data_IF_045923359356
#
_entry.id   IF_045923359356
#
_cell.length_a   1.000
_cell.length_b   1.000
_cell.length_c   1.000
_cell.angle_alpha   90.00
_cell.angle_beta   90.00
_cell.angle_gamma   90.00
#
_symmetry.space_group_name_H-M   'P 1'
#
loop_
_entity.id
_entity.type
_entity.pdbx_description
1 polymer ?
#
# COMPACT_ATOMS: atom_id res chain seq x y z
N UNK A 1 -6.67 -13.72 -22.82
CA UNK A 1 -6.45 -12.65 -23.80
C UNK A 1 -6.84 -12.63 -25.21
N UNK A 2 -7.23 -14.32 -25.72
CA UNK A 2 -7.53 -14.70 -26.56
C UNK A 2 -9.23 -14.13 -27.44
N UNK A 3 -9.63 -14.44 -26.26
CA UNK A 3 -11.12 -13.91 -26.43
C UNK A 3 -11.76 -12.64 -26.80
N UNK A 4 -10.80 -12.07 -25.91
CA UNK A 4 -10.57 -10.04 -25.62
C UNK A 4 -10.43 -9.56 -27.24
N UNK A 5 -9.29 -9.86 -27.45
CA UNK A 5 -8.56 -9.94 -29.34
C UNK A 5 -10.08 -9.93 -29.95
N UNK A 6 -10.10 -11.38 -30.00
CA UNK A 6 -11.27 -11.75 -31.07
C UNK A 6 -12.58 -10.32 -30.79
N UNK A 7 -13.12 -10.26 -30.03
CA UNK A 7 -14.18 -9.44 -29.39
C UNK A 7 -13.94 -8.11 -29.95
N UNK A 8 -13.01 -7.70 -29.72
CA UNK A 8 -12.11 -6.00 -30.22
C UNK A 8 -12.49 -5.80 -31.71
N UNK A 9 -11.85 -7.35 -32.50
CA UNK A 9 -11.87 -7.82 -33.70
C UNK A 9 -13.24 -6.92 -34.38
N UNK A 10 -14.05 -7.73 -33.70
CA UNK A 10 -15.65 -7.96 -34.35
C UNK A 10 -16.99 -6.77 -33.55
N UNK A 11 -16.08 -5.71 -33.13
CA UNK A 11 -16.63 -5.38 -32.11
C UNK A 11 -17.18 -5.17 -31.10
N UNK A 12 -17.18 -5.94 -30.44
CA UNK A 12 -18.29 -6.50 -29.26
C UNK A 12 -17.51 -5.95 -27.89
N UNK A 13 -17.98 -5.76 -27.29
CA UNK A 13 -18.20 -5.02 -25.70
C UNK A 13 -17.72 -6.04 -24.76
N UNK A 14 -16.79 -6.49 -24.19
CA UNK A 14 -16.55 -7.79 -23.23
C UNK A 14 -16.16 -6.79 -21.97
N UNK A 15 -16.50 -6.03 -21.49
CA UNK A 15 -16.15 -5.40 -20.54
C UNK A 15 -17.52 -5.32 -19.56
N UNK A 16 -17.26 -5.06 -17.93
CA UNK A 16 -18.44 -4.91 -16.89
C UNK A 16 -19.59 -4.00 -17.55
N UNK A 17 -20.61 -4.24 -17.86
CA UNK A 17 -22.07 -3.66 -17.85
C UNK A 17 -22.53 -2.70 -16.83
N UNK A 18 -21.33 -2.00 -16.50
CA UNK A 18 -21.69 -1.21 -15.09
C UNK A 18 -23.02 0.16 -14.87
N UNK A 19 -23.74 0.01 -14.02
CA UNK A 19 -24.73 0.96 -13.94
C UNK A 19 -24.02 2.32 -14.47
N UNK A 20 -24.57 3.43 -15.11
CA UNK A 20 -23.95 4.94 -15.66
C UNK A 20 -23.91 5.76 -13.87
N UNK A 21 -25.22 5.33 -13.42
CA UNK A 21 -25.39 6.15 -12.60
C UNK A 21 -25.82 5.07 -10.70
N UNK A 22 -25.47 5.71 -9.76
CA UNK A 22 -25.56 5.28 -8.24
C UNK A 22 -24.92 4.58 -8.00
N UNK A 23 -24.60 4.73 -6.96
CA UNK A 23 -23.83 3.12 -6.05
C UNK A 23 -24.97 1.85 -5.65
N UNK A 24 -23.71 1.20 -5.95
CA UNK A 24 -24.20 -0.36 -6.73
C UNK A 24 -22.82 -1.48 -5.85
N UNK A 25 -22.76 -2.44 -5.63
CA UNK A 25 -22.50 -3.45 -5.08
C UNK A 25 -22.16 -4.41 -6.12
N UNK A 26 -20.78 -5.04 -6.77
CA UNK A 26 -20.67 -5.76 -7.84
C UNK A 26 -20.57 -7.43 -7.54
N UNK A 27 -21.43 -8.45 -8.27
CA UNK A 27 -21.40 -9.92 -7.66
C UNK A 27 -20.95 -10.44 -9.07
N UNK A 28 -19.34 -11.38 -8.58
CA UNK A 28 -19.26 -12.17 -9.68
C UNK A 28 -18.70 -13.67 -9.13
N UNK A 29 -18.25 -14.01 -10.29
CA UNK A 29 -17.52 -16.07 -9.86
C UNK A 29 -16.22 -14.71 -9.44
N UNK A 30 -15.41 -14.69 -10.10
CA UNK A 30 -14.07 -13.37 -10.02
C UNK A 30 -14.26 -12.49 -10.79
N UNK A 31 -12.98 -11.43 -10.46
CA UNK A 31 -12.75 -10.43 -11.60
C UNK A 31 -11.45 -10.45 -12.14
N UNK A 32 -11.46 -9.91 -13.19
CA UNK A 32 -9.84 -10.25 -14.14
C UNK A 32 -9.40 -8.57 -13.88
N UNK A 33 -7.77 -8.45 -13.92
CA UNK A 33 -7.04 -7.26 -13.68
C UNK A 33 -7.98 -6.15 -14.77
N UNK A 34 -8.70 -6.41 -16.07
CA UNK A 34 -8.84 -5.30 -16.64
C UNK A 34 -10.50 -5.26 -16.62
N UNK A 35 -11.43 -5.85 -15.10
CA UNK A 35 -12.67 -6.10 -14.95
C UNK A 35 -12.64 -4.89 -13.92
N UNK A 36 -11.43 -4.93 -12.76
CA UNK A 36 -10.79 -4.34 -11.54
C UNK A 36 -10.98 -3.11 -12.02
N UNK A 37 -10.11 -2.80 -12.73
CA UNK A 37 -9.57 -1.10 -13.77
C UNK A 37 -10.74 -0.04 -14.20
N UNK A 38 -12.13 -0.86 -13.95
CA UNK A 38 -12.95 -0.26 -14.15
C UNK A 38 -13.89 -0.10 -13.32
N UNK A 39 -13.47 -0.59 -12.14
CA UNK A 39 -14.27 -0.42 -11.05
C UNK A 39 -14.02 1.17 -10.59
N UNK A 40 -15.04 2.39 -11.22
CA UNK A 40 -15.49 3.67 -10.49
C UNK A 40 -15.91 4.03 -8.91
N UNK A 41 -15.89 5.27 -8.47
CA UNK A 41 -16.20 5.16 -7.15
C UNK A 41 -18.03 4.96 -7.00
N UNK A 42 -18.57 4.43 -8.30
CA UNK A 42 -19.88 4.14 -7.95
C UNK A 42 -20.00 2.88 -7.63
N UNK A 43 -18.72 2.11 -7.36
CA UNK A 43 -18.82 0.35 -7.08
C UNK A 43 -18.26 0.61 -5.63
N UNK A 44 -19.30 0.43 -4.55
CA UNK A 44 -19.57 0.86 -3.33
C UNK A 44 -19.22 -0.86 -2.15
N UNK A 45 -19.08 -1.57 -3.16
CA UNK A 45 -18.48 -3.20 -2.65
C UNK A 45 -18.47 -4.24 -3.45
N UNK A 46 -17.60 -5.50 -3.54
CA UNK A 46 -17.55 -6.22 -4.08
C UNK A 46 -17.93 -7.99 -3.42
N UNK A 47 -18.05 -9.00 -4.47
CA UNK A 47 -18.73 -9.83 -3.45
C UNK A 47 -17.74 -11.04 -4.87
N UNK A 48 -17.19 -11.92 -4.25
CA UNK A 48 -16.73 -12.99 -5.13
C UNK A 48 -17.26 -14.52 -4.87
N UNK A 49 -17.78 -15.15 -5.69
CA UNK A 49 -18.10 -16.84 -5.46
C UNK A 49 -16.70 -17.57 -5.16
N UNK A 50 -15.32 -16.99 -6.13
CA UNK A 50 -14.33 -17.76 -6.34
C UNK A 50 -13.33 -17.07 -5.60
N UNK A 51 -12.06 -17.37 -5.59
CA UNK A 51 -10.86 -16.27 -5.27
C UNK A 51 -10.60 -16.60 -3.45
N UNK A 52 -9.65 -15.91 -3.14
CA UNK A 52 -9.15 -16.27 -1.87
C UNK A 52 -9.01 -14.64 -1.26
N UNK A 53 -8.32 -14.00 -0.27
CA UNK A 53 -7.97 -13.22 0.46
C UNK A 53 -6.40 -12.81 -0.13
N UNK A 54 -6.26 -13.33 -0.97
CA UNK A 54 -4.65 -12.95 -1.74
C UNK A 54 -5.22 -13.01 -3.16
N UNK A 55 -6.45 -13.62 -3.66
CA UNK A 55 -6.78 -13.23 -5.24
C UNK A 55 -6.50 -11.58 -5.38
N UNK A 56 -6.06 -11.33 -7.07
CA UNK A 56 -5.86 -9.83 -7.91
C UNK A 56 -7.05 -8.96 -7.32
N UNK A 57 -8.33 -9.45 -7.42
CA UNK A 57 -9.70 -9.22 -7.06
C UNK A 57 -9.93 -8.83 -5.73
N UNK A 58 -9.06 -9.25 -4.56
CA UNK A 58 -9.02 -9.02 -2.93
C UNK A 58 -7.89 -7.80 -2.84
N UNK A 59 -6.80 -7.72 -3.24
CA UNK A 59 -5.75 -6.89 -3.54
C UNK A 59 -5.90 -5.55 -3.92
N UNK A 60 -6.86 -5.67 -5.06
CA UNK A 60 -6.76 -4.06 -5.92
C UNK A 60 -8.19 -3.67 -5.16
N UNK A 61 -9.59 -4.55 -4.52
CA UNK A 61 -10.39 -3.97 -3.83
C UNK A 61 -9.70 -3.47 -2.29
N UNK A 62 -8.92 -3.55 -1.99
CA UNK A 62 -8.37 -3.42 -0.30
C UNK A 62 -7.59 -1.77 -1.02
N UNK A 63 -6.50 -2.00 -2.14
CA UNK A 63 -5.92 -0.70 -2.44
C UNK A 63 -6.77 0.43 -2.86
N UNK A 64 -8.11 -0.20 -3.35
CA UNK A 64 -9.09 1.01 -3.28
C UNK A 64 -10.19 1.64 -2.28
N UNK A 65 -9.73 0.85 -1.00
CA UNK A 65 -10.97 1.02 0.23
C UNK A 65 -12.06 0.60 -0.11
N UNK A 66 -12.05 -0.59 -1.27
CA UNK A 66 -13.72 -1.11 -1.88
C UNK A 66 -13.83 -1.97 -0.61
N UNK A 67 -15.09 -2.09 -0.10
CA UNK A 67 -15.58 -3.54 0.94
C UNK A 67 -15.69 -4.52 -0.05
N UNK A 68 -14.76 -5.93 0.29
CA UNK A 68 -15.19 -7.02 -0.59
C UNK A 68 -15.14 -8.08 0.58
N UNK A 69 -16.09 -9.27 -0.06
CA UNK A 69 -16.41 -10.25 0.30
C UNK A 69 -15.88 -11.59 -0.44
N UNK A 70 -14.97 -12.18 -0.47
CA UNK A 70 -14.46 -13.35 -1.37
C UNK A 70 -14.78 -14.44 -0.71
N UNK A 71 -14.80 -15.47 -1.99
CA UNK A 71 -15.10 -17.29 -1.70
C UNK A 71 -16.88 -16.81 -1.13
N UNK A 72 -17.32 -16.36 -1.16
CA UNK A 72 -18.58 -16.12 -1.39
C UNK A 72 -19.28 -17.07 -1.81
N UNK A 73 -19.67 -18.21 -1.95
CA UNK A 73 -20.61 -19.57 -2.66
C UNK A 73 -21.90 -19.23 -2.27
N UNK A 74 -22.92 -18.48 -1.59
CA UNK A 74 -24.17 -18.30 -1.51
C UNK A 74 -24.50 -17.13 -2.21
N UNK A 75 -22.99 -16.39 -2.38
CA UNK A 75 -23.49 -15.25 -3.71
C UNK A 75 -24.43 -15.37 -4.74
N UNK A 76 -24.09 -16.97 -5.36
CA UNK A 76 -25.11 -17.42 -6.17
C UNK A 76 -26.95 -17.04 -5.81
N UNK A 77 -27.24 -16.71 -4.89
CA UNK A 77 -28.86 -16.52 -5.41
C UNK A 77 -29.32 -15.03 -5.19
N UNK A 78 -28.01 -14.18 -5.22
CA UNK A 78 -28.40 -12.43 -5.04
C UNK A 78 -28.86 -13.02 -6.52
N UNK A 79 -29.38 -11.62 -6.30
CA UNK A 79 -30.48 -11.34 -7.46
C UNK A 79 -30.02 -9.58 -7.91
N UNK A 80 -30.05 -9.22 -8.93
CA UNK A 80 -30.12 -7.30 -9.85
C UNK A 80 -30.90 -6.81 -8.87
N UNK A 81 -30.46 -5.69 -8.50
CA UNK A 81 -30.88 -4.88 -7.59
C UNK A 81 -31.31 -5.23 -6.17
N UNK A 82 -31.15 -5.96 -6.17
CA UNK A 82 -31.37 -6.93 -4.48
C UNK A 82 -30.37 -5.86 -3.33
N UNK A 83 -30.74 -5.73 -2.39
CA UNK A 83 -30.25 -4.27 -1.38
C UNK A 83 -29.39 -5.67 -0.33
N UNK A 84 -28.39 -5.17 -0.52
CA UNK A 84 -27.33 -6.29 0.80
C UNK A 84 -25.93 -4.98 1.42
N UNK A 85 -25.75 -5.75 2.44
CA UNK A 85 -24.61 -4.97 3.18
C UNK A 85 -23.28 -6.28 2.84
N UNK A 86 -22.76 -5.37 2.51
CA UNK A 86 -20.90 -6.00 2.89
C UNK A 86 -19.96 -6.24 3.81
N UNK A 87 -20.50 -7.06 4.45
CA UNK A 87 -19.38 -6.88 6.20
C UNK A 87 -18.06 -7.77 5.72
N UNK A 88 -17.25 -6.89 5.50
CA UNK A 88 -15.74 -7.71 5.15
C UNK A 88 -15.02 -8.17 6.46
N UNK A 89 -15.23 -7.15 7.34
CA UNK A 89 -15.22 -8.00 9.27
C UNK A 89 -15.80 -8.96 9.31
N UNK A 90 -16.69 -8.99 9.29
CA UNK A 90 -17.59 -10.02 9.66
C UNK A 90 -17.47 -11.85 9.15
N UNK A 91 -16.84 -11.38 7.11
CA UNK A 91 -16.58 -12.50 6.59
C UNK A 91 -17.80 -12.53 6.18
N UNK A 92 -18.97 -11.79 6.00
CA UNK A 92 -20.77 -12.01 5.55
C UNK A 92 -21.30 -11.24 4.82
N UNK A 93 -21.89 -11.30 3.85
CA UNK A 93 -23.07 -10.51 2.93
C UNK A 93 -24.57 -10.61 3.51
N UNK A 94 -24.75 -9.81 4.04
CA UNK A 94 -26.53 -9.59 4.36
C UNK A 94 -27.24 -9.15 3.62
N UNK A 95 -28.70 -10.20 3.24
CA UNK A 95 -29.49 -10.03 2.32
C UNK A 95 -30.49 -8.35 3.10
N UNK A 96 -30.90 -7.74 2.39
CA UNK A 96 -31.71 -6.26 2.92
C UNK A 96 -31.04 -6.08 3.85
N UNK A 97 -29.94 -6.13 4.20
CA UNK A 97 -29.43 -4.94 5.37
C UNK A 97 -29.58 -3.60 4.98
N UNK A 98 -29.66 -2.87 6.46
CA UNK A 98 -29.83 -1.69 6.17
C UNK A 98 -28.46 -0.18 6.33
N UNK A 99 -29.15 0.76 6.27
CA UNK A 99 -27.76 1.65 7.09
C UNK A 99 -27.51 1.47 8.50
N UNK A 100 -28.61 1.30 8.99
CA UNK A 100 -28.59 1.28 10.52
C UNK A 100 -27.71 -0.16 10.58
N UNK A 101 -27.75 -1.04 10.00
CA UNK A 101 -26.95 -2.41 10.49
C UNK A 101 -25.43 -2.41 9.89
N UNK A 102 -24.72 -1.30 9.05
CA UNK A 102 -23.93 -1.10 8.29
C UNK A 102 -23.18 0.23 9.49
N UNK A 103 -23.83 0.79 10.00
CA UNK A 103 -23.83 1.80 11.50
C UNK A 103 -23.30 0.96 12.65
N UNK A 104 -24.17 -0.29 12.61
CA UNK A 104 -23.71 -1.23 14.06
C UNK A 104 -22.00 -1.53 13.97
N UNK A 105 -21.89 -2.18 12.43
CA UNK A 105 -20.82 -2.73 12.46
C UNK A 105 -19.71 -2.20 12.61
N UNK A 106 -20.10 -0.63 11.97
CA UNK A 106 -18.54 -0.02 11.93
C UNK A 106 -18.29 0.58 13.38
N UNK A 107 -19.34 0.61 14.36
CA UNK A 107 -19.16 0.90 16.02
C UNK A 107 -18.96 -0.13 16.25
N UNK A 108 -19.27 -1.19 16.13
CA UNK A 108 -18.34 -2.87 16.63
C UNK A 108 -16.79 -2.19 16.81
N UNK A 109 -16.73 -2.47 15.17
CA UNK A 109 -14.81 -1.91 15.11
C UNK A 109 -14.69 -0.99 16.26
N UNK A 110 -15.24 -0.01 16.36
CA UNK A 110 -14.84 0.95 16.69
C UNK A 110 -15.03 1.09 18.52
N UNK A 111 -15.58 0.05 19.00
CA UNK A 111 -15.57 -0.52 20.62
C UNK A 111 -14.73 -1.34 20.42
N UNK A 112 -13.62 -1.87 19.90
CA UNK A 112 -12.82 -2.86 20.24
C UNK A 112 -11.91 -2.09 21.41
N UNK A 113 -11.61 -2.89 22.77
CA UNK A 113 -10.78 -2.20 23.97
C UNK A 113 -9.84 -1.71 23.20
N UNK A 114 -9.04 -0.84 24.11
CA UNK A 114 -7.61 -0.73 23.71
C UNK A 114 -6.87 -1.52 23.30
N UNK A 115 -6.09 -1.27 22.15
CA UNK A 115 -5.73 -2.36 21.83
C UNK A 115 -4.12 -2.70 22.60
N UNK A 116 -4.16 -4.09 22.76
CA UNK A 116 -2.68 -4.53 23.56
C UNK A 116 -1.47 -4.41 23.26
N UNK A 117 -1.55 -4.77 21.99
CA UNK A 117 -0.37 -4.09 20.79
C UNK A 117 -0.71 -2.87 19.50
N UNK A 118 0.10 -1.62 19.59
CA UNK A 118 -0.06 -0.92 18.72
C UNK A 118 -0.36 -1.36 17.36
N UNK A 119 -1.45 -0.89 17.04
CA UNK A 119 -1.51 -0.95 15.10
C UNK A 119 -1.35 0.13 14.88
N UNK A 120 -0.50 -0.04 13.54
CA UNK A 120 0.20 0.95 12.54
C UNK A 120 0.14 0.97 11.30
N UNK A 121 -0.44 2.07 10.70
CA UNK A 121 -0.68 1.68 9.15
C UNK A 121 0.95 1.42 8.03
N UNK A 122 0.65 1.22 7.28
CA UNK A 122 1.12 0.87 5.86
C UNK A 122 0.77 2.08 4.87
N UNK A 123 1.48 3.11 4.72
CA UNK A 123 1.65 4.36 3.09
C UNK A 123 2.75 4.29 2.24
N UNK A 124 2.58 4.83 1.16
CA UNK A 124 3.21 4.86 0.15
C UNK A 124 2.71 6.45 -0.84
N UNK A 125 1.98 7.03 0.04
CA UNK A 125 1.59 8.04 -0.75
C UNK A 125 0.98 9.25 0.51
N UNK A 126 0.71 10.65 0.14
CA UNK A 126 0.16 11.12 0.34
C UNK A 126 -1.49 11.48 0.63
N UNK A 127 -1.72 10.49 0.30
CA UNK A 127 -3.42 9.94 0.05
C UNK A 127 -3.81 9.17 1.21
N UNK A 128 -2.67 7.95 1.34
CA UNK A 128 -2.15 6.92 1.70
C UNK A 128 -2.67 7.77 3.51
N UNK A 129 -1.58 8.45 3.84
CA UNK A 129 -1.37 9.05 4.98
C UNK A 129 -2.57 9.37 5.60
N UNK A 130 -3.35 11.05 4.71
CA UNK A 130 -4.64 11.37 5.18
C UNK A 130 -5.58 10.23 5.41
N UNK A 131 -5.71 9.07 4.83
CA UNK A 131 -6.49 8.21 4.93
C UNK A 131 -6.56 7.51 6.15
N UNK A 132 -4.79 7.41 6.42
CA UNK A 132 -4.41 6.77 7.87
C UNK A 132 -4.72 7.14 8.84
N UNK A 133 -4.70 8.36 8.51
CA UNK A 133 -4.85 10.16 9.80
C UNK A 133 -6.79 9.60 10.32
N UNK A 134 -7.76 8.94 9.28
CA UNK A 134 -8.80 9.20 9.50
C UNK A 134 -9.58 7.52 10.38
N UNK A 135 -8.50 6.78 10.37
CA UNK A 135 -8.74 5.48 11.66
C UNK A 135 -7.80 5.52 12.64
N UNK A 136 -8.00 4.09 13.54
CA UNK A 136 -7.70 4.25 14.89
C UNK A 136 -5.76 4.01 14.99
N UNK A 137 -5.10 4.44 13.75
CA UNK A 137 -3.96 4.06 13.43
C UNK A 137 -3.20 5.04 14.55
N UNK A 138 -2.25 4.16 15.37
CA UNK A 138 -1.63 4.75 16.52
C UNK A 138 -0.11 5.10 15.73
N UNK A 139 0.29 5.45 14.47
CA UNK A 139 1.24 6.12 13.80
C UNK A 139 1.40 4.96 12.38
N UNK A 140 2.74 5.06 11.95
CA UNK A 140 3.03 4.40 10.85
C UNK A 140 3.86 3.30 10.90
N UNK A 141 3.59 2.01 10.33
CA UNK A 141 4.90 1.08 10.87
C UNK A 141 5.53 0.91 9.60
N UNK A 142 4.98 1.22 8.68
CA UNK A 142 6.00 1.24 7.45
C UNK A 142 5.86 2.25 6.59
N UNK A 143 5.82 3.43 5.93
CA UNK A 143 6.48 4.46 4.83
C UNK A 143 6.93 3.65 4.01
N UNK A 144 6.40 3.34 2.72
CA UNK A 144 7.18 3.00 1.57
C UNK A 144 7.74 4.22 0.46
N UNK A 145 9.30 4.54 0.93
CA UNK A 145 9.56 5.79 0.06
C UNK A 145 9.76 5.29 -1.55
N UNK A 146 9.78 4.30 -1.96
CA UNK A 146 10.08 4.03 -3.50
C UNK A 146 8.73 4.23 -4.34
N UNK A 147 7.66 4.30 -3.23
CA UNK A 147 6.45 4.59 -4.14
C UNK A 147 6.18 5.84 -4.85
N UNK A 148 6.75 6.99 -3.92
CA UNK A 148 7.18 8.50 -4.34
C UNK A 148 7.93 8.78 -6.06
N UNK A 149 8.52 7.60 -6.09
CA UNK A 149 9.79 7.52 -6.90
C UNK A 149 8.97 7.26 -8.58
N UNK A 150 8.29 6.18 -8.37
CA UNK A 150 8.01 5.54 -9.59
C UNK A 150 7.83 6.11 -11.29
N UNK A 151 7.31 6.92 -10.96
CA UNK A 151 6.91 8.51 -12.04
C UNK A 151 7.90 9.11 -12.29
N UNK A 152 9.03 8.96 -11.41
CA UNK A 152 10.43 9.91 -11.64
C UNK A 152 11.33 9.88 -12.49
N UNK A 153 10.96 10.20 -13.61
CA UNK A 153 12.11 10.38 -14.79
C UNK A 153 13.60 10.76 -14.36
N UNK A 154 13.66 11.66 -13.52
CA UNK A 154 15.36 12.73 -12.97
C UNK A 154 14.97 12.16 -11.12
N UNK A 155 16.30 12.06 -10.80
CA UNK A 155 16.30 12.13 -9.44
C UNK A 155 16.18 12.98 -9.03
N UNK A 156 14.73 13.89 -7.98
CA UNK A 156 14.32 14.25 -7.29
C UNK A 156 15.34 15.22 -6.66
N UNK A 157 14.71 16.36 -6.71
CA UNK A 157 15.99 17.33 -5.60
C UNK A 157 16.42 17.33 -4.27
N UNK A 158 16.92 17.80 -3.47
CA UNK A 158 17.31 17.32 -1.87
C UNK A 158 15.47 18.29 -1.57
N UNK A 159 15.34 19.11 -2.04
CA UNK A 159 14.55 20.84 -1.96
C UNK A 159 13.08 19.64 -2.44
N UNK A 160 12.86 19.43 -3.54
CA UNK A 160 11.52 18.27 -3.71
C UNK A 160 11.65 17.15 -2.34
N UNK A 161 12.29 16.48 -2.54
CA UNK A 161 12.22 15.64 -1.23
C UNK A 161 11.83 15.83 0.03
N UNK A 162 12.50 16.92 0.32
CA UNK A 162 12.33 17.66 1.92
C UNK A 162 10.37 18.00 1.45
N UNK A 163 10.07 18.70 0.72
CA UNK A 163 8.87 19.05 0.60
C UNK A 163 7.65 17.98 1.47
N UNK A 164 8.08 17.03 -0.31
CA UNK A 164 7.35 15.77 -0.09
C UNK A 164 7.40 15.00 0.97
N UNK A 165 8.08 14.70 1.56
CA UNK A 165 8.22 13.87 3.11
C UNK A 165 7.37 14.56 3.90
N UNK A 166 7.82 16.34 3.89
CA UNK A 166 6.77 17.02 5.23
C UNK A 166 5.72 17.27 4.92
N UNK A 167 5.24 17.48 3.80
CA UNK A 167 3.70 16.80 3.58
C UNK A 167 3.01 15.51 4.15
N UNK A 168 3.72 14.86 3.63
CA UNK A 168 3.26 13.40 4.12
C UNK A 168 3.22 13.31 5.58
N UNK A 169 4.44 13.73 6.34
CA UNK A 169 4.77 13.59 7.80
C UNK A 169 3.95 14.17 8.85
N UNK A 170 3.50 15.40 7.76
CA UNK A 170 2.32 15.92 8.22
C UNK A 170 1.13 15.57 8.94
N UNK A 171 0.80 15.03 7.48
CA UNK A 171 -0.48 13.94 7.22
C UNK A 171 -0.86 12.59 7.78
N UNK A 172 0.30 12.27 8.70
CA UNK A 172 -0.21 10.99 9.18
C UNK A 172 -0.49 11.03 10.70
N UNK A 173 -1.07 9.54 10.89
CA UNK A 173 -1.99 9.65 12.65
C UNK A 173 -0.43 9.73 13.70
N UNK A 174 -1.28 10.41 14.18
CA UNK A 174 -0.37 10.58 15.83
C UNK A 174 0.47 9.25 16.39
N UNK A 175 1.36 9.24 16.70
CA UNK A 175 2.30 8.15 16.68
C UNK A 175 3.67 8.30 15.92
N UNK A 176 4.61 7.26 16.09
CA UNK A 176 6.08 6.88 15.58
C UNK A 176 5.43 6.77 13.76
N UNK A 177 6.52 6.86 13.07
CA UNK A 177 6.26 6.82 11.39
C UNK A 177 7.71 5.97 11.40
N UNK A 178 7.31 5.18 10.88
CA UNK A 178 8.73 3.93 10.56
C UNK A 178 8.90 4.23 9.10
N UNK A 179 10.16 4.92 8.35
CA UNK A 179 9.96 5.41 7.28
C UNK A 179 11.38 4.05 6.51
N UNK A 180 11.06 3.12 6.01
CA UNK A 180 12.05 2.45 4.98
C UNK A 180 12.37 3.31 3.84
N UNK A 181 13.79 3.41 3.55
CA UNK A 181 14.57 3.91 3.05
C UNK A 181 14.31 3.64 1.82
N UNK A 182 14.87 4.08 0.20
CA UNK A 182 14.13 3.05 -0.98
C UNK A 182 14.68 1.95 -1.03
N UNK A 183 13.41 1.01 -1.52
CA UNK A 183 13.90 -0.28 -1.52
C UNK A 183 13.28 -0.86 -3.28
N UNK A 184 14.10 -0.20 -4.10
CA UNK A 184 14.07 -0.68 -5.39
C UNK A 184 15.43 -1.44 -5.22
N UNK A 185 14.92 -2.47 -7.34
CA UNK A 185 15.55 -3.05 -7.22
C UNK A 185 15.23 -3.39 -9.33
N UNK A 186 15.55 -4.23 -9.70
CA UNK A 186 15.37 -4.49 -11.27
C UNK A 186 14.03 -5.04 -11.64
N UNK A 187 13.13 -5.37 -10.19
CA UNK A 187 11.72 -6.05 -10.47
C UNK A 187 10.87 -4.87 -9.88
N UNK A 188 11.43 -4.01 -9.44
CA UNK A 188 10.70 -2.59 -9.36
C UNK A 188 11.68 -1.67 -9.27
N UNK A 189 11.63 -1.15 -10.68
CA UNK A 189 12.89 -0.41 -11.20
C UNK A 189 12.15 1.38 -11.25
N UNK A 190 13.56 2.15 -10.35
CA UNK A 190 13.38 3.82 -10.20
C UNK A 190 13.44 4.49 -11.27
N UNK A 191 13.58 5.06 -12.05
CA UNK A 191 14.18 5.21 -13.86
C UNK A 191 15.59 6.45 -13.61
N UNK A 192 15.54 6.77 -12.83
CA UNK A 192 16.66 7.38 -12.81
C UNK A 192 17.63 6.56 -11.92
N UNK A 193 17.46 5.92 -11.37
CA UNK A 193 18.51 4.38 -10.97
C UNK A 193 19.11 3.46 -11.66
N UNK A 194 20.01 3.83 -12.60
CA UNK A 194 20.59 2.73 -12.93
C UNK A 194 20.74 1.35 -12.51
N UNK A 195 20.28 0.51 -12.64
CA UNK A 195 20.42 -0.97 -12.21
C UNK A 195 20.40 -1.96 -12.88
N UNK A 196 21.61 -2.97 -12.82
CA UNK A 196 22.11 -4.10 -13.37
C UNK A 196 20.73 -4.89 -14.10
N UNK A 197 20.22 -5.48 -14.96
CA UNK A 197 19.60 -6.27 -15.52
C UNK A 197 19.80 -7.75 -14.46
N UNK A 198 18.90 -8.57 -13.89
CA UNK A 198 19.32 -9.30 -12.83
C UNK A 198 18.08 -10.46 -13.25
N UNK A 199 18.45 -11.56 -13.08
CA UNK A 199 17.46 -12.67 -12.90
C UNK A 199 17.10 -13.00 -11.94
N UNK A 200 17.62 -12.88 -10.70
CA UNK A 200 16.68 -12.52 -9.36
C UNK A 200 17.06 -11.46 -8.86
N UNK A 201 15.80 -10.49 -9.24
CA UNK A 201 15.99 -9.14 -8.38
C UNK A 201 16.39 -9.08 -7.19
N UNK A 202 15.60 -10.08 -6.11
CA UNK A 202 15.51 -10.17 -5.05
C UNK A 202 16.80 -10.66 -4.44
N UNK A 203 17.70 -11.08 -4.86
CA UNK A 203 18.88 -11.31 -4.51
C UNK A 203 20.11 -10.65 -4.98
N UNK A 204 19.79 -9.79 -5.69
CA UNK A 204 20.60 -9.16 -6.41
C UNK A 204 20.97 -7.83 -5.73
N UNK A 205 21.08 -6.11 -6.52
CA UNK A 205 21.28 -4.95 -6.09
C UNK A 205 19.88 -4.73 -6.17
N UNK A 206 19.54 -4.18 -4.59
CA UNK A 206 18.00 -3.83 -3.77
C UNK A 206 18.29 -3.33 -2.60
N UNK A 207 17.61 -2.18 -2.17
CA UNK A 207 17.09 -1.73 -1.20
C UNK A 207 18.34 -1.27 -0.53
N UNK A 208 18.88 -1.56 0.35
CA UNK A 208 20.27 -0.89 1.18
C UNK A 208 21.43 -1.40 0.44
N UNK A 209 21.55 -2.56 -0.58
CA UNK A 209 22.43 -2.57 -1.33
C UNK A 209 22.95 -1.75 -2.33
N UNK A 210 22.04 -0.38 -2.61
CA UNK A 210 22.13 0.28 -4.04
C UNK A 210 23.34 1.19 -2.97
N UNK A 211 23.54 1.15 -2.17
CA UNK A 211 24.42 2.03 -1.44
C UNK A 211 26.16 2.13 -2.03
N UNK A 212 26.31 0.80 -2.48
CA UNK A 212 27.49 0.63 -3.31
C UNK A 212 27.53 1.67 -4.58
N UNK A 213 26.64 1.58 -5.54
CA UNK A 213 26.58 2.65 -6.62
C UNK A 213 25.88 4.14 -6.27
N UNK A 214 24.78 4.22 -5.32
CA UNK A 214 23.98 5.31 -5.63
C UNK A 214 24.18 5.84 -3.95
N UNK A 215 25.25 6.16 -3.23
CA UNK A 215 25.26 6.56 -1.91
C UNK A 215 24.49 7.30 -1.57
N UNK A 216 24.99 8.56 -2.62
CA UNK A 216 24.95 9.79 -2.29
C UNK A 216 23.39 10.00 -2.52
N UNK A 217 22.45 9.07 -3.21
CA UNK A 217 21.07 9.40 -3.15
C UNK A 217 20.29 8.73 -1.50
N UNK A 218 21.26 7.63 -1.27
CA UNK A 218 20.79 7.77 0.10
C UNK A 218 21.17 8.38 1.18
N UNK A 219 22.26 9.03 1.24
CA UNK A 219 22.35 10.32 1.98
C UNK A 219 21.88 11.62 1.56
N UNK A 220 20.69 11.92 0.49
CA UNK A 220 20.43 12.59 0.26
C UNK A 220 19.06 12.45 0.96
N UNK A 221 18.55 11.60 0.96
CA UNK A 221 17.13 11.09 1.23
C UNK A 221 17.51 10.73 2.89
N UNK A 222 18.12 10.39 3.62
CA UNK A 222 18.29 10.84 5.13
C UNK A 222 18.41 12.31 5.67
N UNK A 223 19.22 13.03 4.53
CA UNK A 223 19.08 14.57 4.87
C UNK A 223 17.70 14.81 4.70
N UNK A 224 17.10 14.56 3.59
CA UNK A 224 15.67 14.90 3.41
C UNK A 224 14.50 14.75 4.50
N UNK A 225 14.41 13.51 5.18
CA UNK A 225 14.07 12.72 6.25
C UNK A 225 14.28 13.72 6.98
N UNK A 226 15.61 14.19 7.72
CA UNK A 226 15.79 14.94 8.87
C UNK A 226 15.03 15.98 8.92
N UNK A 227 15.17 16.89 7.58
CA UNK A 227 14.74 17.74 7.26
C UNK A 227 13.32 17.86 7.78
N UNK A 228 12.53 16.86 6.74
CA UNK A 228 11.22 16.67 6.75
C UNK A 228 10.78 16.36 8.37
N UNK A 229 11.62 15.29 9.22
CA UNK A 229 10.96 15.71 10.76
C UNK A 229 11.01 16.61 11.61
N UNK A 230 12.24 17.43 11.54
CA UNK A 230 12.31 19.19 12.09
C UNK A 230 10.42 19.75 11.32
N UNK A 231 10.89 20.28 10.56
CA UNK A 231 9.55 20.97 9.55
C UNK A 231 8.03 20.24 10.09
N UNK A 232 7.75 18.89 10.56
CA UNK A 232 6.77 18.16 10.58
C UNK A 232 6.64 18.44 12.03
N UNK A 233 8.05 18.26 12.75
CA UNK A 233 8.20 18.31 14.20
C UNK A 233 7.41 16.90 14.86
N UNK A 234 7.52 15.59 13.93
CA UNK A 234 7.18 14.00 13.91
C UNK A 234 8.23 13.25 14.33
N UNK A 235 7.85 12.19 15.70
CA UNK A 235 8.81 11.07 15.89
C UNK A 235 8.89 10.70 14.56
N UNK A 236 10.21 10.03 13.68
CA UNK A 236 10.58 9.63 12.86
C UNK A 236 11.55 8.91 12.86
N UNK A 237 11.46 7.30 12.65
CA UNK A 237 12.41 6.10 12.97
C UNK A 237 12.56 5.88 11.13
N UNK A 238 13.80 5.43 10.89
CA UNK A 238 14.61 4.88 9.88
C UNK A 238 14.82 3.69 10.06
N UNK A 239 14.84 2.73 8.82
CA UNK A 239 14.71 1.91 8.49
C UNK A 239 15.55 1.48 6.89
N UNK A 240 16.77 0.32 6.74
CA UNK A 240 16.93 -0.18 6.18
C UNK A 240 16.39 -1.72 5.63
N UNK A 241 16.46 -1.60 4.37
CA UNK A 241 15.72 -2.55 3.62
C UNK A 241 16.62 -3.40 3.28
N UNK A 242 16.46 -4.80 2.78
CA UNK A 242 17.47 -6.08 1.96
C UNK A 242 18.87 -5.79 2.83
N UNK A 243 18.79 -5.39 4.15
CA UNK A 243 20.47 -5.94 5.19
C UNK A 243 20.52 -7.49 5.16
N UNK A 244 21.70 -7.42 5.28
CA UNK A 244 22.02 -9.13 4.95
C UNK A 244 23.41 -9.27 6.12
N UNK A 245 24.08 -8.13 6.60
CA UNK A 245 25.22 -8.31 7.22
C UNK A 245 25.47 -7.77 8.47
N UNK A 246 25.86 -7.71 9.37
CA UNK A 246 25.91 -6.63 10.60
C UNK A 246 26.66 -5.26 9.92
N UNK A 247 27.79 -5.38 9.38
CA UNK A 247 28.51 -4.74 8.06
C UNK A 247 27.44 -3.52 7.88
N UNK A 248 26.42 -4.10 6.74
CA UNK A 248 25.84 -3.23 6.47
C UNK A 248 24.78 -2.72 7.36
N UNK A 249 24.47 -3.27 8.35
CA UNK A 249 23.53 -2.69 9.82
C UNK A 249 24.44 -1.39 10.01
N UNK A 250 25.73 -1.63 10.48
CA UNK A 250 26.22 -0.72 11.00
C UNK A 250 26.62 0.66 10.37
N UNK A 251 26.93 0.56 8.63
CA UNK A 251 27.25 1.21 7.53
C UNK A 251 25.21 2.28 7.60
N UNK A 252 24.70 1.60 7.58
CA UNK A 252 23.46 2.39 7.38
C UNK A 252 23.26 3.12 8.73
N UNK A 253 23.58 2.46 9.97
CA UNK A 253 23.20 3.33 11.28
C UNK A 253 24.87 4.49 11.48
N UNK A 254 25.37 4.77 10.52
CA UNK A 254 26.69 5.09 10.79
C UNK A 254 26.25 6.70 9.96
N UNK A 255 25.68 6.60 8.68
CA UNK A 255 24.95 7.48 7.72
C UNK A 255 23.66 7.87 7.86
N UNK A 256 22.75 6.97 8.84
CA UNK A 256 21.29 7.76 9.34
C UNK A 256 21.77 8.80 10.64
N UNK A 257 23.03 8.46 11.18
CA UNK A 257 23.46 9.07 12.82
C UNK A 257 24.19 10.54 11.93
N UNK A 258 24.67 10.07 10.98
CA UNK A 258 25.33 11.45 10.15
C UNK A 258 24.66 12.26 9.63
N UNK A 259 23.16 11.71 8.91
CA UNK A 259 22.22 12.69 8.39
C UNK A 259 21.54 13.66 9.71
N UNK A 260 20.95 12.69 10.63
CA UNK A 260 20.32 12.89 11.84
C UNK A 260 19.69 12.46 12.60
N UNK A 261 19.04 12.71 14.15
CA UNK A 261 18.68 12.34 14.94
C UNK A 261 17.47 11.67 14.89
N UNK A 262 17.83 10.12 14.27
CA UNK A 262 17.01 9.07 14.31
C UNK A 262 16.91 7.93 15.44
N UNK A 263 15.93 7.10 15.17
CA UNK A 263 16.10 5.95 15.51
C UNK A 263 15.86 5.06 14.33
N UNK A 264 16.99 4.75 14.87
CA UNK A 264 17.57 3.38 13.47
C UNK A 264 17.40 2.16 13.66
N UNK A 265 16.89 1.10 12.42
CA UNK A 265 16.47 -0.06 12.57
C UNK A 265 16.87 -0.54 11.16
N UNK A 266 16.79 -2.17 10.97
CA UNK A 266 16.32 -2.71 9.75
C UNK A 266 15.14 -3.37 9.66
N UNK A 267 14.82 -3.86 7.98
CA UNK A 267 13.49 -4.78 8.21
C UNK A 267 14.56 -6.48 7.99
N UNK A 268 13.76 -7.03 9.15
CA UNK A 268 13.95 -7.98 9.36
C UNK A 268 13.31 -9.16 7.91
N UNK A 269 13.94 -9.49 6.86
CA UNK A 269 13.54 -9.75 6.03
C UNK A 269 14.42 -10.77 4.84
N UNK A 270 15.88 -10.77 5.72
CA UNK A 270 16.54 -11.95 4.90
C UNK A 270 16.74 -13.05 6.03
N UNK A 271 17.13 -14.28 5.74
CA UNK A 271 18.01 -15.33 6.65
C UNK A 271 19.18 -14.85 7.17
N UNK A 272 19.73 -13.61 7.35
CA UNK A 272 20.99 -13.63 8.08
C UNK A 272 20.63 -12.31 8.63
N UNK A 273 19.23 -11.59 8.75
CA UNK A 273 19.23 -11.08 9.93
C UNK A 273 18.58 -11.44 10.99
N UNK A 274 18.32 -13.04 11.21
CA UNK A 274 18.19 -13.79 12.40
C UNK A 274 19.47 -14.65 13.28
N UNK A 275 20.39 -14.19 12.41
CA UNK A 275 21.76 -14.47 13.10
C UNK A 275 22.73 -13.49 13.22
#
# INVERSE_FOLDING_TARGET
>A
LAKRVAANIHGIFLGLDLPETGKFVIVGEDFSPADTAQFTSAVVGVITIQGGPTSHTAIICRSKSIPAVVSCSGAKELKDGQMVLVDPVGDRVVIGGTAADATKAISFVAKSTEPVIPVRSNIGSLEDAVAAAATAAEGVGLFRTELLYLSATTEPTLERQIQSYTEILTACPEGPIVVRTIDAGSDKPVPFLKMPDEENPALGVRGFRLVRDHRDFIVSQLEALEAARKASGREVWVMAPMVATAAEAKEFASLAKAAGQFKVGIMVETPLDCL
#
